data_IF_651529476632
#
_entry.id   IF_651529476632
#
_cell.length_a   1.000
_cell.length_b   1.000
_cell.length_c   1.000
_cell.angle_alpha   90.00
_cell.angle_beta   90.00
_cell.angle_gamma   90.00
#
_symmetry.space_group_name_H-M   'P 1'
#
loop_
_entity.id
_entity.type
_entity.pdbx_description
1 polymer ?
#
# COMPACT_ATOMS: atom_id res chain seq x y z
N UNK A 1 -1.99 3.70 -16.43
CA UNK A 1 -0.12 3.64 -16.91
C UNK A 1 0.57 2.25 -17.46
N UNK A 2 0.28 1.71 -18.70
CA UNK A 2 0.61 0.99 -19.55
C UNK A 2 2.28 0.76 -19.98
N UNK A 3 2.78 -0.69 -18.93
CA UNK A 3 4.15 -0.42 -19.33
C UNK A 3 4.18 -2.10 -20.00
N UNK A 4 5.44 -2.16 -20.93
CA UNK A 4 5.40 -3.63 -21.67
C UNK A 4 6.05 -4.62 -20.24
N UNK A 5 5.81 -5.78 -20.51
CA UNK A 5 6.55 -6.93 -19.77
C UNK A 5 7.54 -7.43 -20.48
N UNK A 6 8.81 -8.03 -20.28
CA UNK A 6 10.14 -8.58 -20.92
C UNK A 6 9.30 -9.96 -21.63
N UNK A 7 8.46 -10.29 -21.24
CA UNK A 7 7.41 -11.34 -22.15
C UNK A 7 6.51 -11.03 -23.40
N UNK A 8 6.67 -10.08 -23.37
CA UNK A 8 5.76 -9.27 -24.51
C UNK A 8 4.29 -8.82 -24.21
N UNK A 9 3.90 -8.99 -22.71
CA UNK A 9 2.56 -8.71 -22.35
C UNK A 9 2.05 -7.64 -21.92
N UNK A 10 1.19 -6.93 -21.97
CA UNK A 10 0.89 -5.69 -21.00
C UNK A 10 0.38 -5.79 -19.99
N UNK A 11 1.15 -4.72 -18.90
CA UNK A 11 0.80 -4.78 -17.73
C UNK A 11 0.11 -3.51 -17.31
N UNK A 12 -1.42 -4.32 -16.80
CA UNK A 12 -2.31 -3.76 -16.27
C UNK A 12 -1.83 -2.98 -14.78
N UNK A 13 -2.26 -1.72 -14.77
CA UNK A 13 -1.92 -0.95 -13.02
C UNK A 13 -3.49 -0.90 -12.53
N UNK A 14 -3.84 -1.82 -12.28
CA UNK A 14 -5.08 -1.72 -11.27
C UNK A 14 -5.22 -1.36 -10.00
N UNK A 15 -5.79 -0.30 -9.95
CA UNK A 15 -5.92 0.44 -9.03
C UNK A 15 -7.40 -0.21 -8.08
N UNK A 16 -7.03 -0.55 -6.86
CA UNK A 16 -7.97 -1.12 -6.11
C UNK A 16 -8.64 -0.23 -4.80
N UNK A 17 -9.31 0.17 -4.98
CA UNK A 17 -10.07 1.06 -3.93
C UNK A 17 -8.89 1.69 -2.94
N UNK A 18 -9.75 2.00 -2.06
CA UNK A 18 -8.93 3.23 -0.86
C UNK A 18 -7.73 2.83 -0.73
N UNK A 19 -6.76 1.65 -0.89
CA UNK A 19 -5.97 1.31 -0.55
C UNK A 19 -4.93 0.49 -1.89
N UNK A 20 -3.78 1.33 -1.99
CA UNK A 20 -2.71 1.80 -2.76
C UNK A 20 -1.79 0.54 -3.07
N UNK A 21 -2.41 -0.74 -4.41
CA UNK A 21 -1.65 -1.51 -4.51
C UNK A 21 -1.64 -1.48 -6.07
N UNK A 22 -0.68 -1.09 -6.69
CA UNK A 22 0.36 -1.61 -8.00
C UNK A 22 0.51 -3.14 -8.00
N UNK A 23 -0.07 -3.41 -9.38
CA UNK A 23 -0.19 -4.71 -9.87
C UNK A 23 0.81 -4.38 -10.92
N UNK A 24 1.98 -5.29 -11.24
CA UNK A 24 2.47 -5.45 -12.44
C UNK A 24 2.46 -7.32 -13.16
N UNK A 25 1.31 -7.15 -13.34
CA UNK A 25 1.04 -8.60 -14.42
C UNK A 25 -0.18 -8.94 -14.45
N UNK A 26 -0.03 -10.59 -15.00
CA UNK A 26 -1.80 -11.07 -14.96
C UNK A 26 -2.04 -11.55 -13.74
N UNK A 27 -3.10 -10.95 -13.07
CA UNK A 27 -3.82 -11.24 -11.90
C UNK A 27 -4.54 -12.45 -11.75
N UNK A 28 -3.06 -13.68 -11.31
CA UNK A 28 -3.81 -14.60 -10.83
C UNK A 28 -3.55 -15.50 -9.62
N UNK A 29 -2.78 -14.71 -9.08
CA UNK A 29 -2.32 -15.13 -7.71
C UNK A 29 -1.28 -14.24 -6.21
N UNK A 30 -2.80 -13.95 -5.79
CA UNK A 30 -2.43 -12.62 -4.61
C UNK A 30 -2.19 -13.67 -3.25
N UNK A 31 -2.39 -15.02 -3.51
CA UNK A 31 -2.54 -15.64 -2.50
C UNK A 31 -0.44 -15.95 -2.10
N UNK A 32 -0.84 -15.77 -0.55
CA UNK A 32 0.36 -15.90 0.10
C UNK A 32 1.55 -14.40 -0.54
N UNK A 33 0.86 -13.21 -0.89
CA UNK A 33 1.92 -12.37 -1.33
C UNK A 33 2.42 -11.31 0.07
N UNK A 34 3.45 -10.84 0.39
CA UNK A 34 3.76 -9.97 1.45
C UNK A 34 3.27 -8.69 0.78
N UNK A 35 2.72 -7.67 2.12
CA UNK A 35 2.41 -6.34 1.50
C UNK A 35 1.75 -5.86 3.05
N UNK A 36 1.79 -4.92 2.63
CA UNK A 36 1.65 -3.50 3.45
C UNK A 36 0.06 -2.45 3.06
N UNK A 37 -0.79 -2.49 4.07
CA UNK A 37 -2.00 -1.12 4.39
C UNK A 37 -2.11 -0.16 5.23
N UNK A 38 -2.50 0.61 5.23
CA UNK A 38 -2.95 1.50 6.39
C UNK A 38 -3.09 0.52 7.32
N UNK A 39 -2.34 1.37 8.67
CA UNK A 39 -1.78 0.04 10.44
C UNK A 39 -3.23 0.26 10.52
N UNK A 40 -4.49 0.67 10.40
CA UNK A 40 -5.67 0.19 10.90
C UNK A 40 -6.62 -1.01 10.31
N UNK A 41 -5.78 -1.68 9.50
CA UNK A 41 -6.39 -2.15 8.72
C UNK A 41 -5.47 -3.51 8.38
N UNK A 42 -4.04 -3.71 8.65
CA UNK A 42 -2.98 -4.90 8.68
C UNK A 42 -3.80 -6.11 8.73
N UNK A 43 -4.26 -6.27 9.75
CA UNK A 43 -5.10 -7.47 10.54
C UNK A 43 -6.14 -7.89 9.69
N UNK A 44 -6.49 -7.34 8.70
CA UNK A 44 -7.38 -7.70 7.59
C UNK A 44 -6.85 -8.22 6.06
N UNK A 45 -5.43 -8.16 6.08
CA UNK A 45 -4.82 -8.94 4.75
C UNK A 45 -4.73 -10.21 5.20
N UNK A 46 -4.62 -10.91 5.77
CA UNK A 46 -4.46 -12.72 5.46
C UNK A 46 -6.15 -12.95 5.42
N UNK A 47 -7.28 -11.84 5.23
CA UNK A 47 -8.50 -12.37 4.84
C UNK A 47 -8.78 -12.42 3.71
N UNK A 48 -7.48 -11.26 2.70
CA UNK A 48 -7.21 -11.85 0.94
C UNK A 48 -6.39 -12.12 0.70
N UNK A 49 -5.59 -13.42 1.61
CA UNK A 49 -4.74 -13.69 1.06
C UNK A 49 -3.50 -13.53 1.39
N UNK A 50 -3.48 -12.27 1.76
CA UNK A 50 -1.79 -11.19 1.90
C UNK A 50 -1.36 -11.37 3.46
N UNK A 51 0.13 -11.82 3.30
CA UNK A 51 1.03 -11.57 4.98
C UNK A 51 1.23 -10.24 4.94
N UNK A 52 1.20 -9.70 6.28
CA UNK A 52 1.37 -8.53 6.53
C UNK A 52 2.95 -8.04 6.98
N UNK A 53 2.98 -7.32 5.96
CA UNK A 53 5.11 -7.03 6.23
C UNK A 53 5.31 -5.64 7.16
N UNK A 54 5.55 -5.22 8.31
CA UNK A 54 5.85 -3.97 8.47
C UNK A 54 6.77 -3.33 7.69
N UNK A 55 6.72 -2.98 6.75
CA UNK A 55 7.49 -1.66 5.85
C UNK A 55 6.39 -0.38 5.02
N UNK A 56 7.16 0.55 4.85
CA UNK A 56 6.17 1.67 4.70
C UNK A 56 5.98 1.39 2.91
N UNK A 57 6.96 1.13 2.24
CA UNK A 57 6.55 0.05 0.97
C UNK A 57 7.36 -1.23 1.11
N UNK A 58 6.23 -2.30 0.21
CA UNK A 58 6.48 -3.62 0.40
C UNK A 58 6.60 -4.57 -0.83
N UNK A 59 7.66 -4.62 -1.36
CA UNK A 59 7.34 -4.92 -2.69
C UNK A 59 7.80 -6.94 -2.81
N UNK A 60 7.20 -7.78 -3.70
CA UNK A 60 6.72 -8.94 -3.54
C UNK A 60 6.78 -9.25 -4.88
N UNK A 61 7.73 -9.59 -5.42
CA UNK A 61 7.73 -10.12 -6.78
C UNK A 61 7.33 -8.80 -7.87
N UNK A 62 6.35 -8.83 -8.46
CA UNK A 62 5.83 -7.95 -9.18
C UNK A 62 4.35 -7.22 -8.39
N UNK A 63 4.23 -6.97 -7.36
CA UNK A 63 3.56 -6.81 -6.30
C UNK A 63 3.98 -5.55 -5.60
N UNK A 64 3.59 -4.32 -5.44
CA UNK A 64 3.96 -3.05 -4.99
C UNK A 64 3.17 -2.80 -4.17
N UNK A 65 3.28 -2.60 -2.71
CA UNK A 65 2.40 -2.43 -1.71
C UNK A 65 2.62 -1.22 -0.96
N UNK A 66 1.92 -0.45 -0.18
CA UNK A 66 2.29 0.74 0.88
C UNK A 66 1.50 0.59 1.84
N UNK A 67 1.71 1.75 3.19
CA UNK A 67 1.04 1.29 3.77
C UNK A 67 0.05 2.73 3.94
N UNK A 68 -0.63 3.91 4.67
CA UNK A 68 -1.26 4.57 5.14
C UNK A 68 -0.64 5.89 3.69
N UNK A 69 -1.82 7.19 3.84
CA UNK A 69 -1.83 7.68 2.75
C UNK A 69 -0.31 8.48 2.35
N UNK A 70 0.17 9.17 3.27
CA UNK A 70 1.43 9.59 3.20
C UNK A 70 2.60 9.06 2.53
N UNK A 71 2.68 7.42 2.66
CA UNK A 71 3.46 6.48 2.09
C UNK A 71 3.02 6.29 0.29
N UNK A 72 2.41 7.26 0.26
CA UNK A 72 2.21 6.92 -1.36
C UNK A 72 3.28 8.15 -2.40
N UNK A 73 4.02 8.56 -1.81
CA UNK A 73 5.09 9.41 -2.49
C UNK A 73 6.47 8.70 -2.18
N UNK A 74 6.27 8.07 -1.42
CA UNK A 74 7.74 7.13 -1.40
C UNK A 74 7.32 5.33 -2.19
N UNK A 75 5.73 5.72 -2.51
CA UNK A 75 5.50 4.44 -3.31
C UNK A 75 5.61 4.67 -4.65
N UNK A 76 5.13 5.74 -5.20
CA UNK A 76 5.66 6.29 -6.42
C UNK A 76 6.69 6.84 -6.63
N UNK A 77 7.94 6.87 -5.47
CA UNK A 77 9.27 6.92 -6.11
C UNK A 77 10.00 5.35 -6.42
N UNK A 78 9.20 4.37 -5.85
CA UNK A 78 9.40 3.19 -5.95
C UNK A 78 8.60 2.97 -7.03
N UNK A 79 7.61 3.10 -7.94
CA UNK A 79 7.50 2.72 -8.78
C UNK A 79 8.17 2.79 -9.72
N UNK A 80 8.39 4.60 -9.94
CA UNK A 80 9.47 5.26 -10.89
C UNK A 80 10.52 4.23 -10.90
N UNK A 81 11.49 4.09 -9.67
CA UNK A 81 12.43 3.19 -9.74
C UNK A 81 12.63 1.58 -10.52
N UNK A 82 11.33 1.28 -10.34
CA UNK A 82 11.28 0.14 -11.09
C UNK A 82 11.24 0.43 -12.39
N UNK A 83 10.48 1.15 -12.97
CA UNK A 83 10.06 1.45 -14.42
C UNK A 83 11.53 2.17 -15.60
N UNK A 84 11.92 3.20 -14.97
CA UNK A 84 12.77 4.17 -15.25
C UNK A 84 13.87 4.01 -14.63
N UNK A 85 14.51 3.48 -13.77
CA UNK A 85 15.45 3.48 -12.96
C UNK A 85 15.66 4.40 -11.73
N UNK A 86 16.34 3.79 -10.79
CA UNK A 86 16.90 4.67 -9.59
C UNK A 86 17.30 6.15 -9.56
N UNK A 87 18.10 6.53 -10.41
CA UNK A 87 18.12 8.00 -11.04
C UNK A 87 17.32 8.59 -11.03
N UNK A 88 16.26 8.21 -12.29
CA UNK A 88 15.34 8.51 -12.52
C UNK A 88 14.05 9.20 -11.50
N UNK A 89 14.21 8.60 -10.48
CA UNK A 89 12.91 8.33 -8.92
C UNK A 89 14.17 9.69 -8.48
N UNK A 90 15.52 9.21 -8.10
CA UNK A 90 16.14 10.93 -7.49
C UNK A 90 15.78 11.85 -8.08
N UNK A 91 15.67 12.23 -9.43
CA UNK A 91 15.50 13.14 -10.36
C UNK A 91 14.16 13.61 -9.63
N UNK A 92 13.05 12.70 -10.09
CA UNK A 92 11.56 13.16 -9.35
C UNK A 92 11.75 13.79 -7.91
N UNK A 93 12.61 13.00 -7.40
CA UNK A 93 12.55 13.39 -6.02
C UNK A 93 13.04 14.60 -5.38
N UNK A 94 14.08 14.97 -6.22
CA UNK A 94 14.65 16.43 -5.59
C UNK A 94 13.96 17.52 -6.79
N UNK A 95 13.49 16.84 -7.61
CA UNK A 95 12.32 17.87 -8.40
C UNK A 95 10.70 18.13 -8.06
N UNK A 96 10.47 17.38 -7.22
CA UNK A 96 9.22 17.90 -6.02
C UNK A 96 9.82 18.19 -4.89
N UNK A 97 11.35 18.12 -4.08
CA UNK A 97 11.47 18.55 -2.66
C UNK A 97 11.15 17.94 -2.19
N UNK A 98 10.68 16.33 -2.39
CA UNK A 98 10.45 15.34 -1.18
C UNK A 98 11.36 15.08 -0.43
N UNK A 99 11.45 16.05 0.96
CA UNK A 99 12.21 15.86 2.53
C UNK A 99 11.37 15.86 3.73
N UNK A 100 10.79 15.04 3.60
CA UNK A 100 9.61 14.98 4.90
C UNK A 100 10.25 15.45 6.12
N UNK A 101 9.90 15.96 6.97
CA UNK A 101 10.44 16.73 8.21
C UNK A 101 8.78 17.16 9.09
N UNK A 102 8.29 15.81 9.70
CA UNK A 102 6.91 15.76 10.72
C UNK A 102 7.05 16.66 12.06
N UNK A 103 6.82 17.72 11.99
CA UNK A 103 6.40 18.47 13.05
C UNK A 103 6.26 17.14 14.51
N UNK A 104 5.47 15.76 14.33
CA UNK A 104 5.13 15.32 15.86
C UNK A 104 5.88 13.73 15.01
N UNK A 105 6.11 13.22 16.45
CA UNK A 105 6.51 11.49 16.30
C UNK A 105 5.24 10.68 16.22
N UNK A 106 3.71 10.86 15.73
CA UNK A 106 2.62 9.82 16.13
C UNK A 106 2.24 9.51 15.07
N UNK A 107 2.92 10.08 13.56
CA UNK A 107 2.82 9.07 12.42
C UNK A 107 2.79 7.42 12.45
N UNK A 108 3.31 6.64 13.09
CA UNK A 108 3.26 5.83 13.31
C UNK A 108 2.55 4.75 14.50
N UNK A 109 1.64 3.79 14.59
CA UNK A 109 1.17 3.40 15.51
C UNK A 109 1.68 2.72 16.97
N UNK A 110 3.13 2.25 16.87
CA UNK A 110 3.99 2.11 17.87
C UNK A 110 4.75 3.27 18.32
N UNK A 111 4.52 4.25 17.78
CA UNK A 111 5.04 5.43 18.14
C UNK A 111 4.03 6.87 18.85
N UNK A 112 2.96 6.22 18.48
CA UNK A 112 2.10 7.40 18.93
C UNK A 112 1.73 7.32 20.14
N UNK A 113 1.18 8.09 20.84
CA UNK A 113 0.78 7.90 22.12
C UNK A 113 -0.32 7.21 22.50
N UNK A 114 -0.70 5.95 22.70
CA UNK A 114 -2.15 5.26 23.16
C UNK A 114 -3.28 5.99 23.50
N UNK A 115 -3.18 7.11 24.01
CA UNK A 115 -4.27 8.04 23.92
C UNK A 115 -4.56 8.98 22.44
N UNK A 116 -3.80 8.80 21.55
CA UNK A 116 -4.08 9.36 19.93
C UNK A 116 -4.50 8.04 19.44
N UNK A 117 -4.10 7.22 19.45
CA UNK A 117 -4.53 5.89 18.99
C UNK A 117 -5.85 5.62 18.97
N UNK A 118 -6.40 5.37 20.38
CA UNK A 118 -7.33 5.22 21.11
C UNK A 118 -8.82 5.47 20.05
N UNK A 119 -8.40 7.24 20.62
CA UNK A 119 -9.53 7.99 19.88
C UNK A 119 -9.71 7.87 18.74
N UNK A 120 -8.56 8.00 17.80
CA UNK A 120 -8.56 7.62 16.61
C UNK A 120 -9.67 6.29 16.11
N UNK A 121 -8.97 5.26 16.18
CA UNK A 121 -9.66 3.97 15.98
C UNK A 121 -11.38 4.24 16.77
N UNK A 122 -11.65 4.75 18.09
CA UNK A 122 -13.04 4.74 18.33
C UNK A 122 -14.04 5.78 17.22
N UNK A 123 -13.29 5.65 16.38
CA UNK A 123 -14.33 6.99 15.40
C UNK A 123 -14.53 6.09 14.12
N UNK A 124 -14.33 7.56 12.87
CA UNK A 124 -14.03 6.92 11.63
C UNK A 124 -13.78 5.23 11.45
N UNK A 125 -12.46 5.39 11.78
CA UNK A 125 -11.69 3.30 11.61
C UNK A 125 -12.55 2.64 11.65
N UNK A 126 -13.92 2.79 12.75
CA UNK A 126 -14.93 1.40 13.32
C UNK A 126 -15.28 1.13 11.99
N UNK A 127 -16.09 2.14 11.40
CA UNK A 127 -17.17 1.77 10.81
C UNK A 127 -16.23 1.19 8.95
N UNK A 128 -15.38 2.19 8.56
CA UNK A 128 -14.82 1.50 7.66
C UNK A 128 -14.15 0.20 7.70
N UNK A 129 -14.00 -0.10 8.80
CA UNK A 129 -13.08 -1.47 9.53
C UNK A 129 -14.79 -2.32 8.70
N UNK A 130 -15.73 -2.12 9.56
CA UNK A 130 -16.55 -3.12 9.44
C UNK A 130 -17.44 -3.16 7.89
N UNK A 131 -17.46 -1.99 7.15
CA UNK A 131 -17.52 -2.06 5.62
C UNK A 131 -16.61 -2.93 4.58
N UNK A 132 -14.80 -2.55 4.80
CA UNK A 132 -14.23 -3.28 4.51
C UNK A 132 -14.45 -4.93 4.86
N UNK A 133 -14.58 -5.64 5.78
CA UNK A 133 -15.13 -6.86 6.23
C UNK A 133 -15.94 -7.16 5.71
N UNK A 134 -16.99 -6.38 5.51
CA UNK A 134 -18.48 -7.45 4.90
C UNK A 134 -18.38 -6.73 3.48
N UNK A 135 -17.62 -6.17 2.85
CA UNK A 135 -17.17 -6.45 1.41
C UNK A 135 -15.87 -7.60 1.25
N UNK A 136 -15.22 -7.93 1.94
CA UNK A 136 -14.47 -9.38 1.89
C UNK A 136 -15.11 -10.74 2.24
N UNK A 137 -16.72 -10.97 2.61
CA UNK A 137 -17.11 -11.82 3.65
C UNK A 137 -18.21 -11.90 1.60
N UNK A 138 -18.66 -10.87 1.53
CA UNK A 138 -19.27 -10.89 0.07
C UNK A 138 -18.57 -11.52 -0.66
N UNK A 139 -17.20 -11.48 -1.11
CA UNK A 139 -16.41 -11.82 -2.39
C UNK A 139 -15.98 -13.27 -2.27
N UNK A 140 -16.11 -13.57 -1.07
CA UNK A 140 -15.37 -15.11 -0.95
C UNK A 140 -16.91 -15.81 -0.60
N UNK A 141 -17.68 -15.49 -0.93
CA UNK A 141 -19.65 -16.49 -1.35
C UNK A 141 -19.65 -16.53 -2.49
N UNK A 142 -18.82 -15.84 -3.25
CA UNK A 142 -19.01 -16.59 -4.94
C UNK A 142 -17.80 -17.39 -5.27
#
# INVERSE_FOLDING_TARGET
>A
MVSRSPAGGWCEVRYLGVHRCVHFGCCRNTERTAGNDHWAFTDLLPLVGATHEKSRVVKDGNVITAGGVTSGIDFGLSVVAEIAGETTAQIVQLGIEYDPAPPFDSGHPDRAPAAIKSALLSGRYDEARSAFQAGIDSATRL
#
